data_IF_418681383651
#
_entry.id   IF_418681383651
#
_cell.length_a   1.000
_cell.length_b   1.000
_cell.length_c   1.000
_cell.angle_alpha   90.00
_cell.angle_beta   90.00
_cell.angle_gamma   90.00
#
_symmetry.space_group_name_H-M   'P 1'
#
loop_
_entity.id
_entity.type
_entity.pdbx_description
1 polymer ?
#
# COMPACT_ATOMS: atom_id res chain seq x y z
N UNK A 1 3.33 -8.32 39.77
CA UNK A 1 2.39 -8.37 39.00
C UNK A 1 1.67 -9.17 40.39
N UNK A 2 0.33 -8.98 40.70
CA UNK A 2 -0.49 -9.22 41.96
C UNK A 2 -1.75 -10.76 41.72
N UNK A 3 -0.61 -11.78 40.60
CA UNK A 3 -1.16 -12.65 40.20
C UNK A 3 -3.13 -12.94 40.29
N UNK A 4 -3.29 -11.43 39.62
CA UNK A 4 -4.97 -11.37 39.51
C UNK A 4 -5.31 -12.19 38.07
N UNK A 5 -6.43 -12.38 37.99
CA UNK A 5 -6.52 -13.16 36.80
C UNK A 5 -8.23 -13.26 36.12
N UNK A 6 -8.95 -12.08 37.10
CA UNK A 6 -10.14 -12.24 36.77
C UNK A 6 -10.87 -10.44 37.44
N UNK A 7 -11.00 -9.69 36.92
CA UNK A 7 -11.78 -8.60 37.93
C UNK A 7 -13.63 -9.22 38.43
N UNK A 8 -13.65 -8.98 39.79
CA UNK A 8 -14.80 -9.54 39.81
C UNK A 8 -15.77 -8.00 40.63
N UNK A 9 -16.62 -7.81 39.82
CA UNK A 9 -17.64 -6.58 39.69
C UNK A 9 -17.96 -6.70 41.11
N UNK A 10 -18.77 -5.73 42.14
CA UNK A 10 -19.87 -5.94 43.19
C UNK A 10 -20.96 -4.93 42.71
N UNK A 11 -22.30 -5.77 42.94
CA UNK A 11 -23.44 -4.85 42.95
C UNK A 11 -23.40 -3.97 43.84
N UNK A 12 -24.02 -2.90 43.19
CA UNK A 12 -24.20 -2.05 44.11
C UNK A 12 -23.14 -0.82 44.59
N UNK A 13 -21.94 -1.23 43.82
CA UNK A 13 -20.92 -0.23 43.86
C UNK A 13 -20.52 0.20 42.47
N UNK A 14 -20.29 1.57 42.36
CA UNK A 14 -19.60 2.46 41.17
C UNK A 14 -18.32 1.63 40.42
N UNK A 15 -18.53 1.55 39.35
CA UNK A 15 -17.21 0.86 38.89
C UNK A 15 -16.01 2.14 38.09
N UNK A 16 -15.19 1.50 38.61
CA UNK A 16 -13.51 2.59 38.45
C UNK A 16 -13.13 2.58 37.20
N UNK A 17 -13.10 3.49 36.55
CA UNK A 17 -11.98 3.17 34.95
C UNK A 17 -10.59 2.18 35.01
N UNK A 18 -10.37 2.27 36.39
CA UNK A 18 -8.96 1.82 36.83
C UNK A 18 -9.09 -0.14 36.50
N UNK A 19 -10.25 -0.51 36.92
CA UNK A 19 -10.94 -1.78 37.13
C UNK A 19 -10.95 -2.08 35.52
N UNK A 20 -11.77 -1.36 34.82
CA UNK A 20 -11.83 -1.46 33.34
C UNK A 20 -10.96 -1.99 32.98
N UNK A 21 -9.35 -0.90 33.07
CA UNK A 21 -7.98 -1.20 32.44
C UNK A 21 -7.38 -2.43 32.87
N UNK A 22 -7.53 -2.66 34.07
CA UNK A 22 -7.11 -3.64 34.67
C UNK A 22 -7.39 -4.77 34.08
N UNK A 23 -9.19 -5.08 33.66
CA UNK A 23 -9.62 -6.22 32.90
C UNK A 23 -9.13 -6.61 31.97
N UNK A 24 -9.21 -4.99 31.21
CA UNK A 24 -8.31 -5.31 29.40
C UNK A 24 -7.16 -6.12 29.53
N UNK A 25 -6.45 -4.97 30.67
CA UNK A 25 -4.94 -5.82 30.62
C UNK A 25 -4.68 -6.91 31.16
N UNK A 26 -5.40 -7.92 32.16
CA UNK A 26 -5.58 -9.28 32.57
C UNK A 26 -5.92 -10.18 30.87
N UNK A 27 -6.71 -9.60 30.39
CA UNK A 27 -7.36 -10.44 29.00
C UNK A 27 -5.98 -10.32 28.05
N UNK A 28 -5.56 -9.77 27.41
CA UNK A 28 -4.58 -9.05 26.83
C UNK A 28 -3.44 -10.23 27.32
N UNK A 29 -2.82 -9.65 28.22
CA UNK A 29 -1.85 -10.67 29.05
C UNK A 29 -2.17 -12.18 28.75
N UNK A 30 -3.03 -12.68 29.01
CA UNK A 30 -3.78 -14.21 28.82
C UNK A 30 -3.28 -14.56 27.48
N UNK A 31 -4.09 -13.68 25.74
CA UNK A 31 -3.86 -13.89 25.04
C UNK A 31 -2.39 -13.93 24.53
N UNK A 32 -1.79 -12.53 24.60
CA UNK A 32 -0.53 -12.55 24.94
C UNK A 32 0.71 -13.88 24.84
N UNK A 33 0.18 -14.46 26.29
CA UNK A 33 0.28 -16.01 26.71
C UNK A 33 0.74 -16.94 25.95
N UNK A 34 -0.94 -16.77 25.85
CA UNK A 34 -1.33 -18.32 24.78
C UNK A 34 -0.51 -17.98 23.67
N UNK A 35 -0.34 -17.27 22.78
CA UNK A 35 0.23 -16.46 21.94
C UNK A 35 1.38 -17.05 21.38
N UNK A 36 2.20 -16.37 22.03
CA UNK A 36 3.45 -16.59 22.41
C UNK A 36 4.05 -18.14 22.86
N UNK A 37 3.06 -18.72 23.32
CA UNK A 37 3.47 -20.20 23.04
C UNK A 37 2.83 -21.00 22.11
N UNK A 38 2.36 -20.90 21.53
CA UNK A 38 1.77 -21.15 19.96
C UNK A 38 2.69 -20.69 18.93
N UNK A 39 2.58 -19.04 18.54
CA UNK A 39 3.30 -18.57 17.48
C UNK A 39 4.68 -17.84 17.72
N UNK A 40 5.73 -17.76 17.06
CA UNK A 40 6.73 -17.02 17.15
C UNK A 40 6.63 -15.72 17.09
N UNK A 41 7.10 -14.63 17.40
CA UNK A 41 6.80 -13.37 17.36
C UNK A 41 6.98 -12.92 15.72
N UNK A 42 5.87 -12.03 14.74
CA UNK A 42 6.54 -11.61 13.17
C UNK A 42 5.57 -13.47 12.90
N UNK A 43 5.13 -14.56 13.57
CA UNK A 43 4.46 -15.28 12.63
C UNK A 43 3.12 -15.09 11.89
N UNK A 44 2.96 -15.49 10.88
CA UNK A 44 1.48 -15.58 10.03
C UNK A 44 0.38 -17.24 10.44
N UNK A 45 -0.52 -16.15 10.98
CA UNK A 45 -1.47 -16.95 11.85
C UNK A 45 -2.76 -17.16 10.72
N UNK A 46 -3.12 -16.04 9.93
CA UNK A 46 -4.05 -16.42 8.89
C UNK A 46 -2.87 -16.03 7.75
N UNK A 47 -3.00 -17.17 6.59
CA UNK A 47 -1.92 -16.62 5.18
C UNK A 47 -2.64 -15.87 4.77
N UNK A 48 -1.37 -14.65 3.89
CA UNK A 48 -1.75 -14.16 2.97
C UNK A 48 -0.87 -14.51 1.99
N UNK A 49 -1.32 -14.76 0.95
CA UNK A 49 -0.17 -15.53 -0.30
C UNK A 49 1.15 -14.15 -0.18
N UNK A 50 2.15 -14.73 -0.93
CA UNK A 50 3.64 -13.69 -0.73
C UNK A 50 3.29 -14.32 -2.56
N UNK A 51 3.09 -13.13 -3.35
CA UNK A 51 3.44 -13.26 -4.79
C UNK A 51 4.69 -12.53 -4.79
N UNK A 52 5.61 -13.27 -6.14
CA UNK A 52 6.66 -12.41 -6.54
C UNK A 52 6.38 -11.84 -8.00
N UNK A 53 6.68 -11.10 -8.68
CA UNK A 53 6.48 -10.59 -9.99
C UNK A 53 7.77 -10.02 -11.09
N UNK A 54 8.35 -10.86 -11.24
CA UNK A 54 9.68 -10.89 -11.91
C UNK A 54 9.70 -9.96 -13.29
N UNK A 55 8.37 -9.55 -14.05
CA UNK A 55 7.86 -9.35 -14.92
C UNK A 55 6.86 -7.53 -14.83
N UNK A 56 7.47 -7.02 -13.87
CA UNK A 56 6.55 -5.76 -13.65
C UNK A 56 7.00 -4.41 -14.67
N UNK A 57 6.30 -4.68 -15.51
CA UNK A 57 6.25 -3.54 -16.68
C UNK A 57 6.95 -2.15 -16.13
N UNK A 58 7.88 -1.90 -16.70
CA UNK A 58 7.60 -0.21 -16.54
C UNK A 58 7.64 0.71 -17.93
N UNK A 59 7.03 1.70 -17.92
CA UNK A 59 6.99 2.64 -18.96
C UNK A 59 7.74 4.16 -18.28
N UNK A 60 8.73 4.49 -18.71
CA UNK A 60 9.30 5.93 -18.15
C UNK A 60 8.98 6.88 -19.53
N UNK A 61 8.43 7.74 -19.07
CA UNK A 61 7.73 8.85 -19.30
C UNK A 61 8.82 10.17 -18.88
N UNK A 62 8.62 10.91 -20.27
CA UNK A 62 9.68 12.17 -20.11
C UNK A 62 8.46 13.48 -19.34
N UNK A 63 9.47 14.40 -18.52
CA UNK A 63 8.73 15.02 -17.36
C UNK A 63 7.57 15.94 -17.54
N UNK A 64 7.61 16.20 -19.20
CA UNK A 64 6.69 17.13 -19.69
C UNK A 64 6.24 16.77 -20.89
N UNK A 65 4.51 17.17 -21.09
CA UNK A 65 3.93 16.86 -22.24
C UNK A 65 3.12 18.48 -22.59
N UNK A 66 2.87 19.05 -23.40
CA UNK A 66 2.84 20.21 -23.92
C UNK A 66 3.60 21.13 -22.96
N UNK A 67 2.75 21.84 -22.25
CA UNK A 67 3.51 22.95 -21.58
C UNK A 67 2.59 22.26 -19.91
N UNK A 68 2.57 20.53 -19.45
CA UNK A 68 2.12 20.24 -18.38
C UNK A 68 3.12 19.52 -17.68
N UNK A 69 3.33 19.25 -16.39
CA UNK A 69 4.39 18.59 -15.51
C UNK A 69 3.46 17.36 -15.61
N UNK A 70 4.18 16.35 -16.08
CA UNK A 70 3.61 15.07 -15.92
C UNK A 70 3.46 14.27 -14.31
N UNK A 71 3.98 14.75 -13.67
CA UNK A 71 4.54 14.34 -12.25
C UNK A 71 3.32 15.04 -11.32
N UNK A 72 2.31 16.00 -11.81
CA UNK A 72 0.99 16.07 -11.46
C UNK A 72 0.06 15.48 -11.59
N UNK A 73 -0.41 14.88 -12.55
CA UNK A 73 -1.47 13.78 -12.95
C UNK A 73 -0.80 12.63 -12.93
N UNK A 74 0.47 12.00 -13.07
CA UNK A 74 0.72 10.59 -12.87
C UNK A 74 -0.16 9.54 -12.07
N UNK A 75 -0.22 10.02 -11.23
CA UNK A 75 -1.58 9.37 -10.47
C UNK A 75 -2.55 9.17 -10.87
N UNK A 76 -3.14 9.54 -12.14
CA UNK A 76 -4.33 9.68 -12.41
C UNK A 76 -4.45 8.17 -13.38
N UNK A 77 -2.83 7.53 -13.98
CA UNK A 77 -3.73 6.50 -14.85
C UNK A 77 -3.70 5.40 -14.30
N UNK A 78 -3.60 5.03 -13.46
CA UNK A 78 -3.89 3.86 -12.30
C UNK A 78 -5.45 3.54 -12.65
N UNK A 79 -5.03 2.23 -12.73
CA UNK A 79 -6.24 1.71 -13.70
C UNK A 79 -6.94 2.00 -14.85
N UNK A 80 -5.97 3.14 -15.66
CA UNK A 80 -6.32 3.30 -17.08
C UNK A 80 -5.88 2.58 -17.83
N UNK A 81 -6.41 1.67 -19.28
CA UNK A 81 -6.04 1.37 -20.60
C UNK A 81 -5.00 2.19 -20.96
N UNK A 82 -3.82 1.90 -20.99
CA UNK A 82 -2.84 3.28 -22.48
C UNK A 82 -2.67 2.45 -23.54
N UNK A 83 -2.35 3.40 -24.51
CA UNK A 83 -2.44 2.78 -25.96
C UNK A 83 -1.14 3.38 -26.34
N UNK A 84 -0.17 2.97 -27.42
CA UNK A 84 1.13 4.01 -27.77
C UNK A 84 0.53 4.19 -29.38
N UNK A 85 0.98 5.56 -29.36
CA UNK A 85 -0.22 6.23 -30.69
C UNK A 85 0.71 5.65 -32.25
N UNK A 86 1.72 5.34 -31.86
CA UNK A 86 3.22 4.90 -32.55
C UNK A 86 2.92 3.23 -32.80
N UNK A 87 3.13 2.44 -31.85
CA UNK A 87 3.17 1.04 -31.29
C UNK A 87 1.85 0.35 -31.31
N UNK A 88 0.40 1.09 -31.39
CA UNK A 88 -0.69 0.59 -30.83
C UNK A 88 -0.74 -0.30 -30.01
N UNK A 89 0.36 -0.36 -29.28
CA UNK A 89 0.72 -1.64 -27.93
C UNK A 89 -0.32 -1.14 -27.03
N UNK A 90 -1.23 -1.85 -26.06
CA UNK A 90 -1.81 -1.51 -25.19
C UNK A 90 -1.61 -2.25 -24.08
N UNK A 91 -1.32 -1.35 -22.99
CA UNK A 91 -1.12 -2.09 -21.24
C UNK A 91 -2.10 -1.20 -20.24
N UNK A 92 -2.47 -2.18 -19.39
CA UNK A 92 -3.22 -1.65 -18.10
C UNK A 92 -1.69 -0.68 -17.21
N UNK A 93 -2.27 0.53 -16.60
CA UNK A 93 -1.58 0.84 -15.80
C UNK A 93 -1.84 0.21 -14.28
N UNK A 94 -1.06 -0.24 -13.52
CA UNK A 94 -1.21 -0.67 -12.21
C UNK A 94 -0.48 0.00 -10.86
N UNK A 95 0.14 0.79 -11.29
CA UNK A 95 1.03 1.51 -10.08
C UNK A 95 1.85 2.47 -10.89
N UNK A 96 2.24 3.44 -10.14
CA UNK A 96 3.54 4.41 -10.77
C UNK A 96 4.24 4.97 -9.84
N UNK A 97 5.47 5.50 -10.34
CA UNK A 97 6.56 5.95 -9.32
C UNK A 97 6.93 7.17 -10.36
N UNK A 98 6.53 8.75 -9.22
CA UNK A 98 7.05 9.33 -9.52
C UNK A 98 8.90 9.17 -10.06
N UNK A 99 9.27 10.66 -10.55
CA UNK A 99 10.54 10.97 -10.67
C UNK A 99 11.52 11.06 -9.36
N UNK A 100 12.80 10.66 -9.44
CA UNK A 100 13.55 10.52 -8.17
C UNK A 100 14.64 11.27 -8.56
N UNK A 101 15.12 12.20 -8.00
CA UNK A 101 16.44 13.50 -8.41
C UNK A 101 17.42 12.43 -7.91
N UNK A 102 17.57 12.00 -6.63
CA UNK A 102 18.51 11.35 -6.32
C UNK A 102 19.10 10.16 -6.70
N UNK A 103 18.48 9.39 -7.38
CA UNK A 103 18.54 8.09 -8.20
C UNK A 103 18.75 8.71 -9.54
N UNK A 104 17.97 9.74 -10.33
CA UNK A 104 17.70 10.09 -11.87
C UNK A 104 17.00 9.50 -12.71
N UNK A 105 15.89 8.57 -11.69
CA UNK A 105 14.62 7.73 -12.20
C UNK A 105 14.02 9.25 -12.32
N UNK A 106 13.12 8.86 -13.81
CA UNK A 106 12.06 9.80 -14.51
C UNK A 106 10.92 9.26 -13.74
N UNK A 107 9.92 10.02 -14.13
CA UNK A 107 8.15 9.35 -13.81
C UNK A 107 8.00 8.00 -14.68
N UNK A 108 7.27 6.76 -13.88
CA UNK A 108 7.40 5.59 -14.23
C UNK A 108 5.99 5.13 -14.28
N UNK A 109 5.65 4.36 -15.23
CA UNK A 109 4.09 4.01 -14.84
C UNK A 109 4.26 2.57 -15.25
N UNK A 110 3.85 1.84 -14.16
CA UNK A 110 4.01 0.15 -13.98
C UNK A 110 2.99 -0.55 -14.88
N UNK A 111 3.31 -1.27 -15.14
CA UNK A 111 2.13 -1.47 -16.49
C UNK A 111 1.71 -3.25 -16.79
N UNK A 112 0.71 -3.88 -17.22
CA UNK A 112 0.55 -4.69 -17.89
C UNK A 112 0.52 -5.31 -19.32
N UNK A 113 0.44 -5.64 -20.04
CA UNK A 113 1.00 -5.55 -21.05
C UNK A 113 -0.87 -6.17 -21.47
N UNK A 114 -1.24 -6.10 -22.38
CA UNK A 114 -2.64 -7.04 -22.96
C UNK A 114 -2.75 -7.21 -24.23
N UNK A 115 -2.55 -6.38 -25.34
CA UNK A 115 -2.54 -6.27 -26.43
C UNK A 115 -0.89 -5.87 -27.36
N UNK A 116 -0.64 -6.45 -28.01
CA UNK A 116 0.44 -6.32 -29.18
C UNK A 116 -0.04 -5.38 -30.04
N UNK A 117 0.76 -4.35 -31.53
CA UNK A 117 0.00 -3.69 -31.94
C UNK A 117 -0.23 -4.33 -33.95
N UNK A 118 0.38 -5.96 -33.75
CA UNK A 118 0.64 -6.23 -35.13
C UNK A 118 0.43 -7.89 -34.65
N UNK A 119 -0.27 -8.52 -36.16
CA UNK A 119 -0.70 -9.79 -36.08
C UNK A 119 0.28 -10.81 -35.99
N UNK A 120 1.19 -10.18 -36.37
CA UNK A 120 2.51 -11.68 -36.23
C UNK A 120 3.43 -10.98 -34.82
N UNK A 121 2.98 -10.06 -34.07
CA UNK A 121 3.64 -9.68 -32.80
C UNK A 121 5.03 -9.27 -32.84
N UNK A 122 5.64 -8.69 -33.66
CA UNK A 122 6.32 -7.72 -34.40
C UNK A 122 7.40 -6.69 -33.26
N UNK A 123 5.95 -5.85 -32.96
CA UNK A 123 6.05 -4.93 -32.00
C UNK A 123 5.24 -5.11 -30.75
N UNK A 124 5.98 -5.56 -29.06
CA UNK A 124 4.98 -6.19 -28.05
C UNK A 124 5.88 -5.39 -27.08
N UNK A 125 6.15 -4.49 -27.00
CA UNK A 125 6.54 -3.15 -26.05
C UNK A 125 5.97 -2.00 -26.53
N UNK A 126 5.96 -0.82 -26.16
CA UNK A 126 5.73 0.93 -26.38
C UNK A 126 7.45 1.14 -27.02
N UNK A 127 7.04 2.00 -28.31
CA UNK A 127 8.09 2.51 -28.66
C UNK A 127 8.91 3.43 -27.88
N UNK A 128 10.33 3.48 -27.96
CA UNK A 128 10.95 5.08 -27.33
C UNK A 128 10.25 6.03 -28.13
N UNK A 129 10.36 7.25 -27.73
CA UNK A 129 10.01 8.50 -27.59
C UNK A 129 8.42 8.82 -28.52
N UNK A 130 6.98 7.71 -28.29
CA UNK A 130 6.00 8.07 -28.27
C UNK A 130 5.13 8.81 -28.05
N UNK A 131 4.18 8.60 -28.77
CA UNK A 131 2.63 9.50 -27.09
C UNK A 131 1.84 8.61 -27.33
N UNK A 132 1.76 8.25 -25.97
CA UNK A 132 0.68 7.70 -25.13
C UNK A 132 -0.83 8.30 -24.76
N UNK A 133 -1.74 7.80 -25.75
CA UNK A 133 -2.92 8.07 -24.90
C UNK A 133 -3.74 7.15 -24.03
N UNK A 134 -4.32 7.79 -23.12
CA UNK A 134 -5.41 6.88 -22.07
C UNK A 134 -6.94 6.43 -22.28
N UNK A 135 -7.44 5.35 -21.87
CA UNK A 135 -9.07 5.10 -22.50
C UNK A 135 -10.36 6.13 -21.51
N UNK A 136 -9.25 6.84 -20.14
CA UNK A 136 -9.87 7.90 -19.68
C UNK A 136 -9.36 9.57 -19.67
N UNK A 137 -10.09 10.12 -19.13
CA UNK A 137 -9.65 11.43 -19.24
C UNK A 137 -8.30 11.90 -18.18
N UNK A 138 -7.40 12.11 -18.51
CA UNK A 138 -5.85 12.23 -18.03
C UNK A 138 -5.60 13.68 -17.90
N UNK A 139 -6.04 14.23 -16.51
CA UNK A 139 -5.72 16.15 -16.36
C UNK A 139 -6.64 16.88 -17.14
N UNK A 140 -6.06 18.02 -17.50
CA UNK A 140 -6.42 18.55 -19.42
C UNK A 140 -6.88 17.71 -20.28
N UNK A 141 -6.66 16.50 -20.83
CA UNK A 141 -6.74 15.35 -21.68
C UNK A 141 -7.46 14.70 -21.75
N UNK A 142 -8.51 14.65 -22.93
CA UNK A 142 -9.88 14.04 -23.08
C UNK A 142 -9.00 12.68 -23.44
N UNK A 143 -10.32 11.84 -23.47
CA UNK A 143 -10.25 9.90 -23.70
C UNK A 143 -9.64 9.98 -24.94
N UNK A 144 -8.97 8.94 -25.07
CA UNK A 144 -8.11 8.74 -26.03
C UNK A 144 -6.98 9.91 -26.98
N UNK A 145 -7.29 11.09 -26.31
CA UNK A 145 -5.85 11.95 -26.55
C UNK A 145 -4.50 11.85 -26.18
N UNK A 146 -3.15 12.26 -26.76
CA UNK A 146 -2.38 11.78 -26.21
C UNK A 146 -1.73 13.26 -24.62
N UNK A 147 -1.33 12.33 -24.04
CA UNK A 147 -1.37 12.92 -22.14
C UNK A 147 0.04 12.84 -22.01
N UNK A 148 0.74 11.87 -22.47
CA UNK A 148 2.55 11.53 -22.40
C UNK A 148 3.39 11.26 -23.20
N UNK A 149 4.41 11.30 -23.06
CA UNK A 149 5.34 10.84 -24.15
C UNK A 149 6.39 9.61 -23.13
N UNK A 150 6.56 8.80 -23.92
CA UNK A 150 7.55 8.02 -23.22
C UNK A 150 9.27 8.19 -23.51
N UNK A 151 10.15 8.03 -22.60
CA UNK A 151 11.52 8.88 -22.69
C UNK A 151 12.32 8.53 -23.66
N UNK A 152 12.97 9.20 -24.48
CA UNK A 152 13.58 9.24 -25.89
C UNK A 152 14.32 7.77 -26.03
N UNK A 153 14.68 7.46 -25.45
CA UNK A 153 15.92 6.03 -25.00
C UNK A 153 14.91 4.87 -24.06
N UNK A 154 15.04 4.01 -23.90
CA UNK A 154 14.78 3.23 -23.29
C UNK A 154 13.52 3.20 -22.49
N UNK A 155 12.54 3.80 -23.22
CA UNK A 155 11.25 4.25 -22.72
C UNK A 155 11.02 3.06 -21.55
N UNK A 156 11.01 1.25 -22.08
CA UNK A 156 10.13 0.55 -21.21
C UNK A 156 11.58 -0.36 -20.83
N UNK A 157 11.37 -0.83 -19.63
CA UNK A 157 12.25 -1.80 -18.74
C UNK A 157 11.21 -2.91 -17.89
N UNK A 158 12.13 -3.75 -17.39
CA UNK A 158 11.22 -4.82 -16.54
C UNK A 158 11.85 -5.11 -15.38
N UNK A 159 11.07 -4.49 -14.43
CA UNK A 159 11.29 -4.22 -13.05
C UNK A 159 10.53 -5.39 -12.45
N UNK A 160 10.56 -5.08 -10.80
CA UNK A 160 10.21 -6.34 -10.32
C UNK A 160 9.79 -5.97 -8.81
N UNK A 161 8.86 -6.74 -8.60
CA UNK A 161 7.80 -6.20 -7.27
C UNK A 161 7.40 -7.75 -6.26
N UNK A 162 7.33 -7.54 -5.49
CA UNK A 162 6.48 -8.18 -3.86
C UNK A 162 5.28 -7.92 -3.83
N UNK A 163 4.22 -8.66 -3.81
CA UNK A 163 2.42 -8.67 -3.32
C UNK A 163 2.41 -9.63 -2.34
N UNK A 164 2.11 -9.14 -0.98
CA UNK A 164 1.40 -9.64 0.02
C UNK A 164 -0.21 -9.48 0.48
N UNK A 165 -1.16 -10.65 0.23
CA UNK A 165 -2.01 -9.97 0.46
C UNK A 165 -2.61 -10.17 1.95
N UNK A 166 -3.91 -9.43 2.39
CA UNK A 166 -4.28 -9.88 2.79
C UNK A 166 -4.08 -10.91 3.97
N UNK A 167 -3.75 -10.51 5.40
CA UNK A 167 -3.64 -11.83 6.41
C UNK A 167 -3.52 -11.33 8.06
N UNK A 168 -3.40 -12.33 8.62
CA UNK A 168 -2.96 -11.76 10.22
C UNK A 168 -1.95 -12.37 10.50
N UNK A 169 -0.88 -11.73 11.14
CA UNK A 169 0.61 -11.79 12.20
C UNK A 169 0.17 -11.79 13.51
N UNK A 170 0.95 -12.58 14.24
CA UNK A 170 1.40 -12.52 15.49
C UNK A 170 2.25 -11.14 15.60
N UNK A 171 2.20 -10.00 15.92
CA UNK A 171 3.21 -9.45 16.79
C UNK A 171 2.92 -9.09 18.33
N UNK A 172 4.08 -8.87 18.74
CA UNK A 172 3.98 -8.08 19.98
C UNK A 172 2.43 -8.39 20.99
N UNK A 173 2.21 -9.87 20.73
CA UNK A 173 1.01 -10.61 21.82
C UNK A 173 -0.29 -9.79 21.27
N UNK A 174 -0.61 -9.23 19.42
CA UNK A 174 -1.25 -8.81 19.36
C UNK A 174 -1.86 -9.75 17.66
N UNK A 175 -2.86 -9.87 17.27
CA UNK A 175 -3.06 -10.98 16.30
C UNK A 175 -3.76 -9.83 15.08
N UNK A 176 -2.58 -9.22 14.29
CA UNK A 176 -2.44 -8.03 13.36
C UNK A 176 -2.96 -8.04 12.23
N UNK A 177 -3.60 -7.82 11.67
CA UNK A 177 -4.31 -7.78 10.53
C UNK A 177 -3.96 -6.81 9.46
N UNK A 178 -3.25 -7.32 7.96
CA UNK A 178 -3.02 -6.41 7.05
C UNK A 178 -3.60 -6.19 5.70
N UNK A 179 -3.51 -5.73 5.18
CA UNK A 179 -4.07 -5.23 4.15
C UNK A 179 -3.48 -5.38 3.06
N UNK A 180 -3.73 -6.27 1.44
CA UNK A 180 -2.45 -6.27 0.57
C UNK A 180 -1.95 -4.79 0.39
N UNK A 181 -0.30 -5.44 0.22
CA UNK A 181 0.57 -3.93 -0.34
C UNK A 181 0.77 -4.98 -1.52
N UNK A 182 1.74 -4.25 -2.05
CA UNK A 182 2.61 -4.43 -3.55
C UNK A 182 4.02 -2.89 -3.12
N UNK A 183 4.93 -4.10 -3.07
CA UNK A 183 6.15 -3.80 -3.14
C UNK A 183 7.21 -3.04 -4.43
N UNK A 184 7.76 -2.57 -4.58
CA UNK A 184 8.18 -2.78 -5.58
C UNK A 184 9.95 -2.62 -5.18
N UNK A 185 10.39 -3.92 -5.80
CA UNK A 185 11.72 -4.10 -5.60
C UNK A 185 12.67 -3.36 -5.73
N UNK A 186 12.63 -3.67 -7.42
CA UNK A 186 13.35 -2.82 -8.15
C UNK A 186 12.79 -2.06 -9.61
N UNK A 187 12.75 -0.98 -9.99
CA UNK A 187 12.38 -0.28 -11.13
C UNK A 187 12.63 -1.01 -11.89
N UNK A 188 13.66 -1.06 -12.96
CA UNK A 188 14.03 -1.12 -14.03
C UNK A 188 14.74 -2.49 -13.68
N UNK A 189 15.04 -3.41 -13.39
CA UNK A 189 15.68 -4.54 -12.85
C UNK A 189 14.82 -6.08 -12.44
N UNK A 190 14.76 -7.00 -12.54
CA UNK A 190 14.06 -8.06 -12.46
C UNK A 190 14.84 -9.06 -11.43
N UNK A 191 16.00 -8.90 -11.52
CA UNK A 191 16.68 -9.54 -10.45
C UNK A 191 17.00 -9.08 -8.92
N UNK A 192 16.10 -8.57 -8.36
CA UNK A 192 16.59 -8.17 -6.90
C UNK A 192 17.26 -8.73 -5.68
N UNK A 193 17.76 -8.39 -5.41
CA UNK A 193 18.94 -8.53 -3.92
C UNK A 193 18.40 -7.90 -2.63
N UNK A 194 17.25 -8.23 -2.28
CA UNK A 194 16.64 -7.98 -0.65
C UNK A 194 15.90 -9.08 -0.12
N UNK A 195 16.05 -8.44 1.36
CA UNK A 195 14.92 -8.79 2.43
C UNK A 195 13.67 -8.36 2.61
N UNK A 196 12.78 -9.02 2.25
CA UNK A 196 10.89 -8.10 2.60
C UNK A 196 10.88 -8.53 3.69
N UNK A 197 10.13 -7.47 4.55
CA UNK A 197 9.35 -7.96 5.72
C UNK A 197 8.80 -6.63 5.96
N UNK A 198 7.89 -6.87 7.31
CA UNK A 198 6.96 -6.04 7.47
C UNK A 198 7.78 -4.83 8.92
N UNK A 199 7.68 -3.34 8.17
CA UNK A 199 8.23 -2.58 9.11
C UNK A 199 6.39 -2.35 10.21
N UNK A 200 6.80 -2.36 11.33
CA UNK A 200 6.00 -1.99 12.48
C UNK A 200 5.89 -0.68 13.25
N UNK A 201 4.53 -0.31 12.83
CA UNK A 201 4.59 1.15 13.70
C UNK A 201 3.16 1.22 14.75
N UNK A 202 3.67 1.53 15.74
CA UNK A 202 2.74 1.65 17.14
C UNK A 202 2.20 2.91 16.90
N UNK A 203 1.01 3.39 16.95
CA UNK A 203 0.28 4.60 17.79
C UNK A 203 -0.93 4.56 18.71
N UNK A 204 -0.81 5.92 19.14
CA UNK A 204 -2.39 6.31 19.79
C UNK A 204 -2.74 6.86 18.89
N UNK A 205 -4.26 6.83 18.77
CA UNK A 205 -5.12 7.47 18.10
C UNK A 205 -6.05 7.90 18.96
N UNK A 206 -6.26 9.48 19.15
CA UNK A 206 -6.88 10.17 19.70
C UNK A 206 -8.16 10.69 18.83
N UNK A 207 -9.20 11.18 19.05
CA UNK A 207 -10.16 12.53 18.74
C UNK A 207 -9.98 13.40 17.80
N UNK A 208 -8.74 13.38 17.94
CA UNK A 208 -8.22 14.63 17.05
C UNK A 208 -7.31 13.88 15.62
N UNK A 209 -6.94 12.42 15.94
CA UNK A 209 -6.67 11.82 14.66
C UNK A 209 -7.78 11.07 13.89
N UNK A 210 -9.16 11.07 14.76
CA UNK A 210 -9.84 10.29 14.08
C UNK A 210 -11.29 10.81 15.00
N UNK A 211 -12.19 11.76 14.24
CA UNK A 211 -13.21 11.94 14.79
C UNK A 211 -15.01 11.02 15.35
N UNK A 212 -14.37 9.89 14.76
CA UNK A 212 -15.48 8.61 15.09
C UNK A 212 -15.23 8.62 16.67
N UNK A 213 -14.04 8.75 17.38
CA UNK A 213 -14.00 8.71 18.61
C UNK A 213 -14.51 9.36 19.27
N UNK A 214 -15.62 10.57 19.00
CA UNK A 214 -16.18 11.77 20.16
C UNK A 214 -17.48 11.22 19.81
N UNK A 215 -18.05 11.65 20.89
CA UNK A 215 -19.49 11.23 21.26
C UNK A 215 -20.43 11.81 20.10
N UNK A 216 -21.09 10.38 19.40
CA UNK A 216 -22.14 10.63 18.53
C UNK A 216 -23.46 11.16 18.77
N UNK A 217 -24.00 10.89 20.37
CA UNK A 217 -25.33 11.30 20.78
C UNK A 217 -25.76 12.67 20.58
N UNK A 218 -26.25 13.31 19.46
CA UNK A 218 -26.89 14.25 19.13
C UNK A 218 -27.99 14.64 19.87
N UNK A 219 -28.22 15.84 20.39
CA UNK A 219 -29.13 16.43 21.55
C UNK A 219 -29.01 16.03 22.82
N UNK A 220 -27.60 15.60 23.45
CA UNK A 220 -26.97 15.63 24.81
C UNK A 220 -26.18 16.34 24.90
N UNK A 221 -25.49 16.86 26.34
CA UNK A 221 -24.72 18.00 26.69
C UNK A 221 -23.46 17.06 26.49
N UNK A 222 -23.31 15.62 26.08
CA UNK A 222 -21.99 14.93 26.03
C UNK A 222 -21.64 15.17 24.65
N UNK A 223 -22.69 15.60 23.63
CA UNK A 223 -22.52 15.50 21.99
C UNK A 223 -20.92 15.94 22.06
N UNK A 224 -20.19 15.29 21.13
CA UNK A 224 -19.10 15.83 20.25
C UNK A 224 -17.96 15.75 21.88
N UNK A 225 -18.32 15.11 22.79
CA UNK A 225 -17.22 15.02 24.20
C UNK A 225 -16.19 13.72 23.39
N UNK A 226 -14.99 14.31 23.69
CA UNK A 226 -13.64 13.22 23.29
C UNK A 226 -14.20 11.84 24.15
N UNK A 227 -14.00 10.66 23.43
CA UNK A 227 -14.01 9.18 23.85
C UNK A 227 -12.45 8.83 24.32
N UNK A 228 -12.77 7.29 24.53
CA UNK A 228 -11.35 6.96 25.18
C UNK A 228 -10.36 6.55 23.71
N UNK A 229 -8.94 6.87 23.71
CA UNK A 229 -7.95 6.56 22.75
C UNK A 229 -7.99 5.14 22.17
N UNK A 230 -7.37 5.21 21.23
CA UNK A 230 -7.01 3.42 20.77
C UNK A 230 -5.51 3.45 19.92
N UNK A 231 -5.30 2.17 20.89
CA UNK A 231 -3.87 1.94 20.30
C UNK A 231 -4.15 1.37 18.94
N UNK A 232 -3.26 1.70 18.29
CA UNK A 232 -2.97 0.64 16.58
C UNK A 232 -1.86 0.31 16.45
N UNK A 233 -1.66 -0.93 15.62
CA UNK A 233 -0.57 -1.36 15.22
C UNK A 233 -0.87 -1.44 13.94
N UNK A 234 0.22 -1.11 13.03
CA UNK A 234 0.13 -0.52 11.53
C UNK A 234 1.70 -1.49 10.71
N UNK A 235 1.04 -2.15 9.68
CA UNK A 235 2.21 -3.07 9.13
C UNK A 235 2.33 -2.43 7.71
N UNK A 236 3.74 -2.42 7.37
CA UNK A 236 4.08 -1.79 6.32
C UNK A 236 5.37 -2.28 5.13
N UNK A 237 5.10 -3.04 4.18
CA UNK A 237 5.74 -4.07 3.25
C UNK A 237 7.04 -2.74 3.43
N UNK A 238 8.10 -3.55 3.70
CA UNK A 238 9.37 -2.62 2.87
C UNK A 238 10.39 -4.23 2.89
N UNK A 239 11.85 -3.96 2.24
CA UNK A 239 12.82 -4.03 1.85
C UNK A 239 14.36 -3.66 2.49
N UNK A 240 15.02 -4.26 2.62
CA UNK A 240 16.59 -4.16 2.85
C UNK A 240 17.08 -5.06 2.32
N UNK A 241 18.36 -4.55 1.56
CA UNK A 241 19.83 -5.26 1.29
C UNK A 241 20.15 -5.88 1.50
N UNK A 242 20.37 -7.02 1.21
CA UNK A 242 21.43 -7.98 1.58
C UNK A 242 22.76 -7.79 2.16
N UNK A 243 23.09 -8.10 3.22
CA UNK A 243 24.47 -7.34 3.65
C UNK A 243 24.81 -8.91 3.98
#
# INVERSE_FOLDING_TARGET
SDDFYRVLFRPGYAVQARELTTLQSILQNQIEQFGNHVFKDGALVIPGSLAYDSKYYALKLQSTFGSNTVATYLSQYVGAIITGVTSGVTAQVINYSAADSSTGDPDTLFIKYITTSTLDNSTVVFSDNENISANKAISSYSVDAASATGQATSATATGSAATVLGGIYFIRGFMVQNTEQTLILDKYTNTPSYRIGWTITESIITSNDDTSLLDNAQGSSNYAATGANRFKISLTLSKRTLT
#
